data_IF_589691414314
#
_entry.id   IF_589691414314
#
_cell.length_a   1.000
_cell.length_b   1.000
_cell.length_c   1.000
_cell.angle_alpha   90.00
_cell.angle_beta   90.00
_cell.angle_gamma   90.00
#
_symmetry.space_group_name_H-M   'P 1'
#
loop_
_entity.id
_entity.type
_entity.pdbx_description
1 polymer ?
#
# COMPACT_ATOMS: atom_id res chain seq x y z
N UNK A 1 -11.81 -13.39 0.97
CA UNK A 1 -10.60 -13.84 -0.53
C UNK A 1 -9.12 -13.15 0.77
N UNK A 2 -8.26 -13.74 0.50
CA UNK A 2 -7.07 -13.56 1.26
C UNK A 2 -5.93 -13.54 0.46
N UNK A 3 -4.56 -13.09 0.31
CA UNK A 3 -3.71 -12.94 -0.22
C UNK A 3 -2.45 -13.35 0.63
N UNK A 4 -1.22 -13.57 0.19
CA UNK A 4 0.23 -14.46 0.91
C UNK A 4 0.60 -13.24 1.18
N UNK A 5 1.20 -12.99 2.40
CA UNK A 5 1.80 -12.27 2.99
C UNK A 5 3.57 -12.02 2.47
N UNK A 6 3.75 -11.09 2.67
CA UNK A 6 5.33 -11.19 2.23
C UNK A 6 5.92 -10.63 3.58
N UNK A 7 5.87 -10.80 4.55
CA UNK A 7 5.85 -10.83 6.05
C UNK A 7 5.04 -11.48 7.05
N UNK A 8 4.54 -11.08 7.72
CA UNK A 8 3.56 -11.49 9.03
C UNK A 8 2.19 -11.71 8.31
N UNK A 9 1.33 -12.95 8.64
CA UNK A 9 0.06 -12.62 8.61
C UNK A 9 -0.88 -12.71 7.00
N UNK A 10 -1.54 -12.46 6.40
CA UNK A 10 -2.21 -12.64 5.47
C UNK A 10 -2.86 -11.26 4.63
N UNK A 11 -3.19 -10.50 3.86
CA UNK A 11 -3.87 -9.69 3.38
C UNK A 11 -5.36 -10.01 2.85
N UNK A 12 -6.15 -9.23 3.09
CA UNK A 12 -7.80 -9.68 3.17
C UNK A 12 -7.90 -8.93 1.87
N UNK A 13 -8.49 -9.34 1.15
CA UNK A 13 -9.97 -8.49 0.44
C UNK A 13 -11.16 -9.35 0.25
N UNK A 14 -12.00 -7.74 0.94
CA UNK A 14 -13.70 -8.41 1.66
C UNK A 14 -14.22 -7.81 0.87
N UNK A 15 -15.39 -8.52 0.41
CA UNK A 15 -16.52 -7.61 -0.18
C UNK A 15 -18.07 -7.78 0.29
N UNK A 16 -18.53 -6.72 0.73
CA UNK A 16 -19.63 -6.38 1.87
C UNK A 16 -20.31 -5.63 1.15
N UNK A 17 -21.69 -5.72 0.97
CA UNK A 17 -22.85 -4.67 0.78
C UNK A 17 -22.65 -4.16 -0.72
N UNK A 18 -21.94 -4.91 -1.55
CA UNK A 18 -21.86 -3.80 -2.69
C UNK A 18 -19.86 -3.40 -2.86
N UNK A 19 -19.70 -3.29 -1.58
CA UNK A 19 -18.02 -2.39 -1.02
C UNK A 19 -17.39 -3.58 -1.40
N UNK A 20 -16.14 -3.16 -1.26
CA UNK A 20 -14.86 -4.13 -1.89
C UNK A 20 -13.80 -3.40 -0.60
N UNK A 21 -13.47 -3.55 -0.06
CA UNK A 21 -12.49 -3.27 0.88
C UNK A 21 -11.10 -4.02 0.90
N UNK A 22 -9.89 -3.49 0.83
CA UNK A 22 -8.96 -4.45 0.90
C UNK A 22 -7.84 -3.93 2.07
N UNK A 23 -7.05 -4.74 2.74
CA UNK A 23 -6.01 -4.56 4.07
C UNK A 23 -5.23 -5.13 3.78
N UNK A 24 -3.73 -4.56 3.59
CA UNK A 24 -3.07 -5.54 3.60
C UNK A 24 -2.36 -6.12 4.66
N UNK A 25 -2.21 -5.92 5.70
CA UNK A 25 -1.27 -6.22 6.46
C UNK A 25 -0.12 -6.05 6.21
N UNK A 26 1.11 -7.09 6.24
CA UNK A 26 1.91 -6.71 6.15
C UNK A 26 2.67 -7.14 4.47
N UNK A 27 1.56 -7.39 3.61
CA UNK A 27 1.81 -7.32 2.35
C UNK A 27 2.49 -6.22 1.65
N UNK A 28 4.05 -6.09 1.63
CA UNK A 28 3.90 -4.94 1.09
C UNK A 28 4.90 -5.00 -0.06
N UNK A 29 6.15 -4.41 -0.66
CA UNK A 29 6.96 -4.49 -1.31
C UNK A 29 8.77 -3.84 -0.34
N UNK A 30 9.23 -5.23 0.46
CA UNK A 30 10.30 -4.74 1.73
C UNK A 30 11.12 -4.87 0.82
N UNK A 31 11.79 -3.90 0.23
CA UNK A 31 13.10 -3.39 -0.51
C UNK A 31 13.75 -3.01 1.32
N UNK A 32 15.06 -3.26 0.86
CA UNK A 32 15.60 -2.88 2.39
C UNK A 32 17.45 -3.04 1.45
N UNK A 33 17.79 -1.57 1.56
CA UNK A 33 19.06 -1.82 1.22
C UNK A 33 20.32 -2.22 1.77
N UNK A 34 20.08 -2.73 3.04
CA UNK A 34 21.31 -3.33 3.90
C UNK A 34 20.94 -4.59 3.42
N UNK A 35 19.84 -5.65 2.35
CA UNK A 35 19.81 -6.52 2.43
C UNK A 35 20.86 -6.79 1.11
N UNK A 36 20.54 -8.23 0.73
CA UNK A 36 21.57 -8.63 -0.60
C UNK A 36 20.36 -8.62 -1.85
N UNK A 37 21.12 -8.27 -2.89
CA UNK A 37 20.31 -8.15 -4.34
C UNK A 37 19.38 -9.30 -4.31
N UNK A 38 19.63 -10.43 -4.03
CA UNK A 38 18.93 -11.64 -4.31
C UNK A 38 18.02 -11.54 -3.16
N UNK A 39 17.80 -11.34 -2.45
CA UNK A 39 16.66 -11.04 -0.92
C UNK A 39 15.54 -10.22 -2.07
N UNK A 40 16.20 -8.79 -2.51
CA UNK A 40 15.55 -7.96 -2.96
C UNK A 40 14.77 -8.67 -3.83
N UNK A 41 15.14 -9.42 -4.67
CA UNK A 41 14.89 -9.57 -6.09
C UNK A 41 13.48 -10.80 -5.50
N UNK A 42 13.88 -11.69 -4.71
CA UNK A 42 12.70 -12.60 -4.07
C UNK A 42 11.44 -11.87 -3.92
N UNK A 43 11.80 -10.57 -3.02
CA UNK A 43 10.65 -9.81 -2.51
C UNK A 43 9.85 -9.36 -3.24
N UNK A 44 10.26 -8.69 -4.30
CA UNK A 44 9.74 -8.01 -5.71
C UNK A 44 8.82 -8.79 -6.35
N UNK A 45 9.48 -10.18 -6.23
CA UNK A 45 8.78 -10.91 -7.53
C UNK A 45 7.53 -11.19 -6.50
N UNK A 46 7.95 -11.99 -5.57
CA UNK A 46 6.96 -12.30 -4.12
C UNK A 46 5.44 -11.54 -4.41
N UNK A 47 6.12 -9.92 -4.09
CA UNK A 47 5.25 -9.08 -3.44
C UNK A 47 4.22 -9.00 -5.50
N UNK A 48 4.98 -8.47 -6.21
CA UNK A 48 4.42 -8.30 -7.91
C UNK A 48 3.30 -9.59 -7.74
N UNK A 49 4.02 -10.71 -7.41
CA UNK A 49 3.18 -11.84 -7.80
C UNK A 49 1.21 -12.08 -6.99
N UNK A 50 1.42 -11.73 -5.88
CA UNK A 50 0.30 -11.37 -5.10
C UNK A 50 -0.98 -9.69 -5.37
N UNK A 51 0.27 -9.19 -5.75
CA UNK A 51 -0.67 -7.95 -6.13
C UNK A 51 -1.19 -8.41 -7.46
N UNK A 52 -0.88 -9.31 -8.92
CA UNK A 52 -0.71 -9.09 -9.84
C UNK A 52 -2.44 -9.84 -10.01
N UNK A 53 -2.46 -11.01 -8.69
CA UNK A 53 -3.85 -11.84 -8.70
C UNK A 53 -5.06 -10.36 -8.51
N UNK A 54 -4.98 -9.20 -8.25
CA UNK A 54 -5.74 -8.33 -8.01
C UNK A 54 -5.81 -7.35 -9.19
N UNK A 55 -5.25 -7.96 -10.15
CA UNK A 55 -5.15 -6.81 -11.27
C UNK A 55 -6.46 -6.65 -11.48
N UNK A 56 -7.21 -4.77 -11.81
CA UNK A 56 -7.82 -4.73 -12.42
C UNK A 56 -9.32 -4.72 -11.73
N UNK A 57 -8.99 -5.07 -10.14
CA UNK A 57 -9.75 -5.42 -9.13
C UNK A 57 -10.21 -3.76 -8.72
N UNK A 58 -11.97 -3.47 -8.73
CA UNK A 58 -12.02 -2.12 -8.63
C UNK A 58 -12.56 -1.82 -6.63
N UNK A 59 -11.88 -1.21 -6.06
CA UNK A 59 -11.62 -1.22 -4.69
C UNK A 59 -11.90 -0.01 -4.17
N UNK A 60 -13.08 -0.10 -3.17
CA UNK A 60 -13.66 0.86 -2.55
C UNK A 60 -12.53 2.08 -1.64
N UNK A 61 -11.79 0.60 -0.74
CA UNK A 61 -10.83 1.81 0.21
C UNK A 61 -10.04 0.31 0.45
N UNK A 62 -8.89 1.04 0.76
CA UNK A 62 -7.63 0.44 0.45
C UNK A 62 -7.07 0.58 1.49
N UNK A 63 -5.93 -0.34 2.52
CA UNK A 63 -5.25 0.11 4.00
C UNK A 63 -3.79 -0.87 3.16
N UNK A 64 -2.92 -0.21 2.66
CA UNK A 64 -1.36 -0.42 1.86
C UNK A 64 -0.62 0.25 2.68
N UNK A 65 0.85 -0.67 2.91
CA UNK A 65 1.60 0.08 4.18
C UNK A 65 2.46 1.04 3.50
N UNK A 66 3.13 2.00 3.86
CA UNK A 66 4.29 3.03 3.21
C UNK A 66 5.03 3.29 4.37
N UNK A 67 6.13 2.37 4.45
CA UNK A 67 7.13 2.68 5.75
C UNK A 67 8.37 3.98 5.36
N UNK A 68 8.51 4.43 5.93
CA UNK A 68 9.81 5.20 5.95
C UNK A 68 10.91 4.97 6.06
N UNK A 69 11.34 4.09 6.89
CA UNK A 69 12.61 2.95 6.81
C UNK A 69 12.91 2.37 5.56
N UNK A 70 12.17 1.78 4.98
CA UNK A 70 12.66 1.84 3.63
C UNK A 70 13.24 2.42 2.91
N UNK A 71 13.28 4.11 3.32
CA UNK A 71 14.31 5.08 2.58
C UNK A 71 13.45 5.63 1.10
N UNK A 72 14.31 5.45 0.16
CA UNK A 72 13.82 6.11 -1.52
C UNK A 72 12.35 5.12 -1.70
N UNK A 73 12.43 3.57 -1.24
CA UNK A 73 11.97 2.54 -1.82
C UNK A 73 10.54 2.32 -0.87
N UNK A 74 10.65 3.24 -0.20
CA UNK A 74 9.23 3.83 0.85
C UNK A 74 7.86 3.51 0.09
N UNK A 75 7.57 3.87 -0.74
CA UNK A 75 6.45 4.06 -1.47
C UNK A 75 6.69 2.71 -3.03
N UNK A 76 7.20 2.02 -2.98
CA UNK A 76 7.13 1.03 -3.98
C UNK A 76 6.04 0.15 -4.18
N UNK A 77 5.23 -0.40 -2.85
CA UNK A 77 4.59 -0.99 -2.90
C UNK A 77 3.06 -0.51 -3.43
N UNK A 78 3.24 0.97 -2.60
CA UNK A 78 1.64 1.48 -2.81
C UNK A 78 1.69 1.86 -4.39
N UNK A 79 2.69 2.21 -4.93
CA UNK A 79 2.91 2.29 -6.29
C UNK A 79 2.19 1.67 -7.60
N UNK A 80 3.01 0.10 -6.92
CA UNK A 80 2.77 -1.20 -7.73
C UNK A 80 1.68 -1.31 -7.13
N UNK A 81 0.27 -1.40 -6.13
CA UNK A 81 -0.94 -1.89 -6.14
C UNK A 81 -1.77 -0.67 -6.75
N UNK A 82 -1.53 0.72 -6.42
CA UNK A 82 -2.27 1.98 -7.23
C UNK A 82 -2.01 1.38 -8.56
N UNK A 83 -1.69 1.34 -9.56
CA UNK A 83 -1.13 0.87 -10.65
C UNK A 83 -1.96 -0.54 -11.11
N UNK A 84 -1.85 -0.98 -10.30
CA UNK A 84 -2.51 -2.62 -10.40
C UNK A 84 -3.91 -2.60 -10.68
N UNK A 85 -4.79 -1.82 -9.57
CA UNK A 85 -5.85 -2.12 -9.20
C UNK A 85 -6.67 -0.52 -9.26
N UNK A 86 -8.26 -0.50 -9.38
CA UNK A 86 -9.01 0.63 -9.09
C UNK A 86 -9.45 0.53 -7.93
N UNK A 87 -8.43 1.76 -7.46
CA UNK A 87 -8.90 2.10 -5.68
C UNK A 87 -9.26 2.98 -5.98
N UNK A 88 -10.40 3.72 -4.96
CA UNK A 88 -11.17 4.87 -4.74
C UNK A 88 -10.24 5.84 -4.09
N UNK A 89 -9.91 5.33 -2.98
CA UNK A 89 -9.34 5.76 -1.89
C UNK A 89 -8.72 4.55 -0.85
N UNK A 90 -7.26 5.41 -0.60
CA UNK A 90 -6.34 4.36 0.09
C UNK A 90 -5.67 5.22 1.43
N UNK A 91 -5.83 4.50 2.23
CA UNK A 91 -5.01 4.72 4.16
C UNK A 91 -3.85 4.33 3.64
N UNK A 92 -2.61 5.17 3.58
CA UNK A 92 -1.39 4.33 4.19
C UNK A 92 -1.02 3.96 5.34
N UNK A 93 -0.42 2.95 5.69
CA UNK A 93 -0.24 2.93 7.10
C UNK A 93 1.14 1.81 7.01
N UNK A 94 1.76 1.68 8.25
CA UNK A 94 2.88 1.39 8.69
C UNK A 94 3.66 2.08 8.44
N UNK A 95 3.47 3.66 9.23
CA UNK A 95 4.72 4.45 8.90
C UNK A 95 4.89 5.59 9.94
N UNK A 96 4.63 4.26 10.64
CA UNK A 96 4.49 4.71 12.28
C UNK A 96 4.09 6.29 12.89
N UNK A 97 4.49 6.85 13.23
CA UNK A 97 4.28 8.28 13.92
C UNK A 97 5.29 9.43 12.74
N UNK A 98 6.01 9.11 11.51
CA UNK A 98 5.96 10.06 10.34
C UNK A 98 5.36 10.28 9.82
N UNK A 99 4.00 11.09 10.23
CA UNK A 99 3.15 12.10 9.21
C UNK A 99 3.66 12.48 8.21
N UNK A 100 4.81 13.10 8.31
CA UNK A 100 5.44 13.85 7.08
C UNK A 100 5.78 13.19 6.10
N UNK A 101 5.55 11.46 6.07
CA UNK A 101 5.77 10.73 4.88
C UNK A 101 4.43 11.44 4.24
N UNK A 102 3.38 12.44 4.03
CA UNK A 102 2.39 12.29 3.50
C UNK A 102 2.64 13.71 2.46
N UNK A 103 3.24 14.53 3.33
CA UNK A 103 4.10 15.62 2.55
C UNK A 103 5.12 15.03 1.24
N UNK A 104 5.82 13.96 1.47
CA UNK A 104 6.60 13.42 1.22
C UNK A 104 6.08 12.89 -0.84
N UNK A 105 4.91 11.96 0.02
CA UNK A 105 4.21 11.54 -1.21
C UNK A 105 3.32 12.51 -1.84
N UNK A 106 3.40 13.79 -1.75
CA UNK A 106 2.47 14.10 -2.62
C UNK A 106 3.79 15.22 -3.84
N UNK A 107 4.96 14.77 -3.21
CA UNK A 107 5.62 15.52 -4.17
C UNK A 107 6.86 14.47 -5.07
N UNK A 108 5.82 12.96 -5.03
CA UNK A 108 6.41 11.64 -5.84
C UNK A 108 5.74 11.76 -6.99
N UNK A 109 6.60 11.97 -7.65
CA UNK A 109 6.80 12.06 -9.39
C UNK A 109 5.33 11.03 -9.90
N UNK A 110 5.48 9.62 -9.29
CA UNK A 110 4.87 8.53 -9.53
C UNK A 110 3.91 8.23 -8.99
N UNK A 111 3.13 9.03 -7.96
CA UNK A 111 1.83 9.62 -7.55
C UNK A 111 1.10 10.28 -7.75
N UNK A 112 1.67 11.05 -8.86
CA UNK A 112 0.68 12.16 -9.28
C UNK A 112 -0.42 11.51 -9.79
N UNK A 113 -0.43 10.20 -10.31
CA UNK A 113 -1.83 10.22 -11.07
C UNK A 113 -3.06 9.51 -10.40
N UNK A 114 -2.40 9.35 -8.92
CA UNK A 114 -3.53 8.60 -7.58
C UNK A 114 -3.40 9.50 -6.69
N UNK A 115 -2.76 10.80 -6.47
CA UNK A 115 -2.38 11.68 -4.99
C UNK A 115 -3.51 12.07 -4.79
N UNK A 116 -4.37 12.46 -5.88
CA UNK A 116 -5.74 12.89 -4.95
C UNK A 116 -6.56 11.48 -4.14
N UNK A 117 -6.88 10.14 -4.64
CA UNK A 117 -7.10 9.49 -4.16
C UNK A 117 -6.42 9.00 -2.91
N UNK A 118 -5.08 9.67 -2.68
CA UNK A 118 -4.40 8.81 -1.06
C UNK A 118 -5.27 9.97 0.02
N UNK A 119 -5.56 9.43 1.36
CA UNK A 119 -6.13 9.82 2.30
C UNK A 119 -4.87 10.46 3.64
N UNK A 120 -4.95 11.55 3.61
CA UNK A 120 -3.57 12.09 4.53
C UNK A 120 -4.26 12.08 5.82
N UNK A 121 -3.46 11.48 6.54
CA UNK A 121 -3.92 11.14 8.41
C UNK A 121 -3.17 11.84 8.97
N UNK A 122 -3.14 13.28 9.94
CA UNK A 122 -2.87 13.51 10.43
C UNK A 122 -2.32 13.56 12.29
N UNK A 123 -3.42 12.56 12.39
CA UNK A 123 -3.25 12.32 13.87
C UNK A 123 -3.52 11.02 14.26
N UNK A 124 -3.55 10.32 15.25
CA UNK A 124 -3.96 9.24 15.81
C UNK A 124 -5.97 9.79 16.17
N UNK A 125 -6.68 8.85 16.02
CA UNK A 125 -8.25 8.97 16.75
C UNK A 125 -8.68 10.05 15.21
N UNK A 126 -8.24 10.23 14.64
CA UNK A 126 -8.43 11.02 13.25
C UNK A 126 -9.86 10.27 12.69
N UNK A 127 -10.96 10.86 12.44
CA UNK A 127 -12.13 10.07 11.80
C UNK A 127 -12.32 9.99 10.38
N UNK A 128 -13.01 9.94 9.27
CA UNK A 128 -13.06 10.53 8.15
C UNK A 128 -14.07 9.71 7.30
N UNK A 129 -15.13 10.56 6.70
CA UNK A 129 -16.31 10.30 6.54
C UNK A 129 -15.76 10.21 4.76
N UNK A 130 -16.50 8.78 4.26
CA UNK A 130 -16.24 8.00 3.18
C UNK A 130 -17.47 7.84 2.44
N UNK A 131 -17.82 8.71 1.33
CA UNK A 131 -19.34 8.80 0.41
C UNK A 131 -18.88 7.73 -1.12
#
# INVERSE_FOLDING_TARGET
>A
RTLRSTDEGVAFLLKYRGRTIYHAGDLNWWHWEEETEGYNTAMRRAYQSEINKLQGEKIDLAFVPVDPRLGEQYCWGLDCFMKRTDTKRVFPMHFWDNYAVFDRLALEKCAQDYEDRIIRIEREGQSFLLE
#
